data_IF_459646461381
#
_entry.id   IF_459646461381
#
_cell.length_a   1.000
_cell.length_b   1.000
_cell.length_c   1.000
_cell.angle_alpha   90.00
_cell.angle_beta   90.00
_cell.angle_gamma   90.00
#
_symmetry.space_group_name_H-M   'P 1'
#
loop_
_entity.id
_entity.type
_entity.pdbx_description
1 polymer ?
#
# COMPACT_ATOMS: atom_id res chain seq x y z
N UNK A 1 33.18 -4.42 10.18
CA UNK A 1 31.69 -4.17 10.64
C UNK A 1 30.90 -4.61 9.39
N UNK A 2 29.97 -5.56 9.31
CA UNK A 2 29.20 -5.76 8.34
C UNK A 2 28.45 -4.77 8.35
N UNK A 3 27.85 -3.60 7.57
CA UNK A 3 26.45 -3.43 7.50
C UNK A 3 25.40 -4.18 7.61
N UNK A 4 24.67 -4.04 8.76
CA UNK A 4 23.09 -4.75 8.32
C UNK A 4 22.77 -4.25 6.83
N UNK A 5 22.87 -5.70 6.26
CA UNK A 5 22.47 -5.59 4.55
C UNK A 5 20.94 -5.64 5.16
N UNK A 6 19.88 -4.57 5.34
CA UNK A 6 18.56 -4.43 5.25
C UNK A 6 17.95 -5.78 4.20
N UNK A 7 17.17 -6.46 4.47
CA UNK A 7 16.91 -7.44 3.16
C UNK A 7 16.32 -6.36 2.08
N UNK A 8 17.03 -6.58 0.96
CA UNK A 8 16.52 -5.70 -0.50
C UNK A 8 15.29 -5.50 -0.07
N UNK A 9 14.61 -4.08 0.14
CA UNK A 9 13.44 -3.74 0.30
C UNK A 9 12.27 -4.03 -0.78
N UNK A 10 11.54 -4.88 -0.45
CA UNK A 10 10.37 -4.98 -1.32
C UNK A 10 10.52 -4.18 -2.16
N UNK A 11 10.21 -4.56 -3.61
CA UNK A 11 9.57 -3.32 -4.74
C UNK A 11 8.39 -3.17 -4.22
N UNK A 12 8.23 -1.33 -4.17
CA UNK A 12 6.36 -1.11 -3.84
C UNK A 12 5.95 -1.76 -5.77
N UNK A 13 4.66 -2.25 -4.87
CA UNK A 13 3.55 -2.95 -5.34
C UNK A 13 2.82 -1.90 -6.31
N UNK A 14 3.37 -0.74 -6.71
CA UNK A 14 3.17 0.36 -7.16
C UNK A 14 3.92 1.36 -7.57
N UNK A 15 3.45 2.19 -8.35
CA UNK A 15 4.39 3.29 -8.97
C UNK A 15 3.53 4.62 -8.16
N UNK A 16 4.25 5.86 -7.57
CA UNK A 16 4.13 6.50 -6.64
C UNK A 16 2.50 7.50 -7.56
N UNK A 17 1.49 7.65 -7.32
CA UNK A 17 0.62 8.16 -7.40
C UNK A 17 1.09 9.53 -7.70
N UNK A 18 0.28 10.28 -8.50
CA UNK A 18 0.24 11.36 -8.60
C UNK A 18 0.06 12.33 -7.62
N UNK A 19 -0.85 12.57 -6.61
CA UNK A 19 -0.53 13.02 -5.34
C UNK A 19 0.09 12.80 -3.98
N UNK A 20 1.42 11.90 -4.33
CA UNK A 20 2.33 11.49 -3.77
C UNK A 20 3.78 12.31 -4.07
N UNK A 21 4.12 13.49 -3.08
CA UNK A 21 5.16 14.93 -3.85
C UNK A 21 6.33 14.37 -4.51
N UNK A 22 6.83 14.59 -5.73
CA UNK A 22 8.46 13.86 -6.01
C UNK A 22 9.03 14.22 -4.79
N UNK A 23 10.21 13.18 -4.89
CA UNK A 23 11.71 13.48 -3.81
C UNK A 23 11.22 12.76 -2.80
N UNK A 24 10.85 11.72 -2.77
CA UNK A 24 11.12 10.54 -1.41
C UNK A 24 12.26 9.52 -2.39
N UNK A 25 13.40 9.76 -1.71
CA UNK A 25 14.64 8.67 -2.57
C UNK A 25 14.38 7.47 -1.11
N UNK A 26 13.52 7.23 -0.13
CA UNK A 26 13.70 6.14 0.40
C UNK A 26 11.88 5.35 0.61
N UNK A 27 12.09 4.76 0.06
CA UNK A 27 10.45 3.84 0.06
C UNK A 27 10.05 2.81 1.06
N UNK A 28 9.14 2.62 1.54
CA UNK A 28 8.53 1.66 2.72
C UNK A 28 7.27 0.89 2.11
N UNK A 29 7.49 -0.16 1.76
CA UNK A 29 6.41 -1.11 1.12
C UNK A 29 6.29 -2.12 2.25
N UNK A 30 5.03 -2.66 2.35
CA UNK A 30 4.12 -3.26 3.13
C UNK A 30 2.84 -3.95 2.57
N UNK A 31 2.44 -5.31 3.03
CA UNK A 31 1.58 -5.67 2.11
C UNK A 31 0.55 -6.13 3.44
N UNK A 32 -0.53 -5.68 3.55
CA UNK A 32 -1.63 -6.82 4.69
C UNK A 32 -2.59 -7.31 3.57
N UNK A 33 -2.69 -8.65 4.29
CA UNK A 33 -3.67 -9.19 3.91
C UNK A 33 -5.05 -9.74 5.08
N UNK A 34 -6.04 -9.75 4.60
CA UNK A 34 -7.31 -9.68 5.23
C UNK A 34 -8.46 -10.91 4.44
N UNK A 35 -9.28 -11.41 5.21
CA UNK A 35 -9.79 -12.15 4.32
C UNK A 35 -11.96 -11.42 4.57
N UNK A 36 -12.38 -11.24 4.02
CA UNK A 36 -13.53 -10.74 3.55
C UNK A 36 -14.69 -11.54 2.62
N UNK A 37 -15.64 -11.83 3.29
CA UNK A 37 -17.26 -12.67 2.75
C UNK A 37 -15.80 -13.82 1.57
N UNK A 38 -15.22 -14.87 1.88
CA UNK A 38 -14.27 -15.79 1.49
C UNK A 38 -13.53 -15.43 0.41
N UNK A 39 -13.18 -13.87 0.31
CA UNK A 39 -11.89 -13.48 -1.14
C UNK A 39 -10.86 -13.50 0.24
N UNK A 40 -9.69 -12.95 -0.54
CA UNK A 40 -8.63 -12.53 0.21
C UNK A 40 -8.66 -11.03 -0.60
N UNK A 41 -8.40 -10.04 0.47
CA UNK A 41 -7.79 -8.76 0.28
C UNK A 41 -6.89 -8.39 0.56
N UNK A 42 -5.98 -8.35 -0.11
CA UNK A 42 -4.62 -7.48 0.12
C UNK A 42 -4.21 -6.21 0.08
N UNK A 43 -4.19 -5.26 0.94
CA UNK A 43 -3.77 -4.03 1.05
C UNK A 43 -2.70 -3.78 0.49
N UNK A 44 -2.09 -2.75 -0.33
CA UNK A 44 -0.26 -2.46 -0.08
C UNK A 44 -0.68 -0.94 0.05
N UNK A 45 0.60 -0.75 0.78
CA UNK A 45 0.79 0.65 1.49
C UNK A 45 2.47 0.98 0.75
N UNK A 46 2.65 2.15 0.54
CA UNK A 46 3.87 2.36 0.73
C UNK A 46 4.53 3.82 1.16
N UNK A 47 5.39 3.70 2.11
CA UNK A 47 5.31 4.83 2.56
C UNK A 47 6.75 5.62 2.02
N UNK A 48 6.42 6.68 1.62
CA UNK A 48 7.68 7.68 1.15
C UNK A 48 8.21 8.56 2.32
N UNK A 49 9.43 8.57 2.95
CA UNK A 49 10.06 9.38 3.88
C UNK A 49 10.73 10.54 2.79
N UNK A 50 10.10 11.61 3.97
CA UNK A 50 10.46 12.68 3.65
C UNK A 50 11.86 13.68 4.27
N UNK A 51 12.60 13.15 4.29
CA UNK A 51 13.88 14.42 5.43
C UNK A 51 13.57 16.12 5.19
N UNK A 52 13.10 16.29 4.43
CA UNK A 52 12.80 17.79 4.28
C UNK A 52 11.56 18.17 5.14
N UNK A 53 10.64 17.16 5.23
CA UNK A 53 9.32 17.43 5.94
C UNK A 53 9.49 16.79 7.36
N UNK A 54 10.40 15.57 7.59
CA UNK A 54 10.86 15.06 8.74
C UNK A 54 9.03 13.93 8.56
N UNK A 55 8.87 13.64 8.00
CA UNK A 55 7.50 13.01 7.91
C UNK A 55 7.27 12.08 6.91
N UNK A 56 6.46 10.89 7.33
CA UNK A 56 6.77 9.61 6.20
C UNK A 56 4.86 9.87 5.55
N UNK A 57 4.70 10.01 3.79
CA UNK A 57 3.33 9.88 3.20
C UNK A 57 3.03 8.74 2.49
N UNK A 58 1.83 7.92 3.17
CA UNK A 58 1.74 7.17 2.54
C UNK A 58 0.68 6.76 1.60
N UNK A 59 1.28 6.06 0.80
CA UNK A 59 0.06 5.68 -0.74
C UNK A 59 -0.83 4.42 -0.33
N UNK A 60 -2.07 4.08 -0.89
CA UNK A 60 -2.50 2.59 -0.18
C UNK A 60 -2.78 2.53 -2.02
N UNK A 61 -3.06 0.72 -2.18
CA UNK A 61 -3.89 0.31 -2.88
C UNK A 61 -4.31 -1.01 -2.21
N UNK A 62 -5.26 -1.48 -3.11
CA UNK A 62 -5.59 -3.15 -2.53
C UNK A 62 -6.26 -4.09 -3.46
N UNK A 63 -5.49 -5.09 -3.63
CA UNK A 63 -6.03 -5.96 -5.06
C UNK A 63 -7.32 -7.40 -4.09
N UNK A 64 -8.10 -8.45 -4.83
CA UNK A 64 -8.43 -9.35 -4.59
C UNK A 64 -8.25 -10.38 -5.22
N UNK A 65 -7.97 -11.49 -4.27
CA UNK A 65 -7.98 -12.77 -4.88
C UNK A 65 -8.54 -13.89 -4.22
N UNK A 66 -8.93 -14.73 -5.32
CA UNK A 66 -9.74 -15.75 -5.19
C UNK A 66 -8.98 -17.26 -5.45
N UNK A 67 -8.89 -18.18 -4.72
CA UNK A 67 -8.05 -19.48 -5.09
C UNK A 67 -6.71 -19.33 -5.71
N UNK A 68 -6.12 -18.62 -5.18
CA UNK A 68 -4.71 -17.95 -5.80
C UNK A 68 -4.77 -17.27 -7.21
N UNK A 69 -5.99 -16.73 -7.87
CA UNK A 69 -5.76 -15.70 -8.62
C UNK A 69 -6.14 -14.76 -8.41
N UNK A 70 -5.90 -13.43 -9.39
CA UNK A 70 -6.06 -12.06 -8.81
C UNK A 70 -7.72 -11.54 -9.84
N UNK A 71 -8.40 -11.90 -9.46
CA UNK A 71 -9.70 -11.52 -9.50
C UNK A 71 -10.08 -9.82 -9.25
N UNK A 72 -9.37 -9.03 -8.66
CA UNK A 72 -9.46 -7.59 -9.11
C UNK A 72 -8.06 -6.91 -8.55
N UNK A 73 -7.36 -6.73 -9.92
CA UNK A 73 -5.89 -6.30 -9.93
C UNK A 73 -5.85 -5.01 -8.67
N UNK A 74 -4.81 -4.30 -8.52
CA UNK A 74 -4.32 -3.62 -7.66
C UNK A 74 -5.38 -2.17 -7.74
N UNK A 75 -5.70 -1.89 -7.03
CA UNK A 75 -6.83 -0.58 -7.18
C UNK A 75 -5.80 0.58 -6.36
N UNK A 76 -5.52 1.55 -6.86
CA UNK A 76 -4.77 2.46 -6.16
C UNK A 76 -5.65 3.81 -5.89
N UNK A 77 -5.32 4.14 -4.24
CA UNK A 77 -6.54 5.35 -4.16
C UNK A 77 -5.60 6.37 -4.57
N UNK A 78 -6.22 7.28 -5.90
CA UNK A 78 -5.74 8.32 -6.39
C UNK A 78 -5.83 9.98 -6.01
N UNK A 79 -6.62 9.67 -4.84
CA UNK A 79 -7.16 11.07 -4.52
C UNK A 79 -6.61 11.24 -3.54
N UNK A 80 -6.02 10.58 -2.09
CA UNK A 80 -5.03 11.29 -1.18
C UNK A 80 -4.16 10.43 -0.68
N UNK A 81 -3.36 10.94 -0.07
CA UNK A 81 -2.56 9.86 0.79
C UNK A 81 -2.53 10.20 2.36
N UNK A 82 -1.63 9.49 3.04
CA UNK A 82 -1.28 9.57 4.49
C UNK A 82 -0.59 9.60 5.42
N UNK A 83 -0.78 10.65 6.09
CA UNK A 83 -0.02 10.97 7.45
C UNK A 83 0.47 10.00 8.31
N UNK A 84 -0.32 8.84 8.35
CA UNK A 84 0.41 7.48 9.62
C UNK A 84 -0.50 6.45 8.71
N UNK A 85 0.45 5.33 9.12
CA UNK A 85 0.03 3.90 8.59
C UNK A 85 -0.76 3.30 9.14
N UNK A 86 -1.85 3.81 10.07
CA UNK A 86 -3.28 3.10 10.56
C UNK A 86 -4.11 3.54 9.57
N UNK A 87 -4.08 5.25 9.57
CA UNK A 87 -4.71 5.97 8.50
C UNK A 87 -5.09 5.20 7.24
N UNK A 88 -3.78 5.15 6.58
CA UNK A 88 -3.60 4.24 5.51
C UNK A 88 -4.14 3.26 5.25
N UNK A 89 -3.92 2.28 6.41
CA UNK A 89 -4.17 0.35 6.40
C UNK A 89 -5.68 0.61 6.88
N UNK A 90 -6.47 1.41 7.37
CA UNK A 90 -7.66 1.64 7.71
C UNK A 90 -8.39 1.98 6.19
N UNK A 91 -8.05 2.88 5.74
CA UNK A 91 -8.93 2.99 4.39
C UNK A 91 -8.36 1.72 3.50
N UNK A 92 -7.28 1.31 3.06
CA UNK A 92 -6.54 0.34 2.05
C UNK A 92 -7.78 -0.95 2.22
N UNK A 93 -8.06 -1.09 3.42
CA UNK A 93 -9.22 -2.09 4.40
C UNK A 93 -10.63 -1.60 3.63
N UNK A 94 -10.92 -0.71 4.05
CA UNK A 94 -12.58 -0.58 3.53
C UNK A 94 -12.51 -0.33 1.98
N UNK A 95 -11.36 0.40 1.30
CA UNK A 95 -11.38 0.41 -0.20
C UNK A 95 -11.59 -1.22 -1.23
N UNK A 96 -10.58 -2.06 -0.16
CA UNK A 96 -10.64 -3.77 -0.68
C UNK A 96 -11.81 -4.45 -0.08
N UNK A 97 -12.71 -4.04 0.86
CA UNK A 97 -13.64 -4.52 0.85
C UNK A 97 -14.80 -4.09 0.04
N UNK A 98 -14.90 -2.68 -0.02
CA UNK A 98 -15.96 -2.25 -1.35
C UNK A 98 -15.64 -2.92 -2.59
N UNK A 99 -14.38 -3.33 -2.89
CA UNK A 99 -14.14 -3.92 -4.65
C UNK A 99 -14.99 -5.53 -4.10
N UNK A 100 -14.72 -6.22 -3.38
CA UNK A 100 -15.38 -7.44 -2.82
C UNK A 100 -16.82 -7.16 -2.78
N UNK A 101 -17.21 -6.04 -2.72
CA UNK A 101 -19.10 -5.78 -2.35
C UNK A 101 -19.01 -5.86 -3.73
N UNK A 102 -18.60 -5.22 -4.81
CA UNK A 102 -19.09 -4.90 -6.17
C UNK A 102 -18.39 -5.95 -7.05
N UNK A 103 -18.36 -7.39 -6.73
CA UNK A 103 -17.76 -8.19 -7.44
C UNK A 103 -19.25 -9.43 -7.80
#
# INVERSE_FOLDING_TARGET
>A
MTKAVKPDAEQPYFDAPAHIPGGSDHQIPHSHRLVYRDYDVIVHLTGYEYETFGETLWAVGAEVVKELEIVVPVSLDQTQHYRSYDEALAHGTALGKRLVDGL
#
